data_IF_415490061181
#
_entry.id   IF_415490061181
#
_cell.length_a   1.000
_cell.length_b   1.000
_cell.length_c   1.000
_cell.angle_alpha   90.00
_cell.angle_beta   90.00
_cell.angle_gamma   90.00
#
_symmetry.space_group_name_H-M   'P 1'
#
loop_
_entity.id
_entity.type
_entity.pdbx_description
1 polymer ?
#
# COMPACT_ATOMS: atom_id res chain seq x y z
N UNK A 1 22.03 -26.49 4.49
CA UNK A 1 22.70 -25.38 4.93
C UNK A 1 21.08 -24.26 5.67
N UNK A 2 20.98 -24.38 6.28
CA UNK A 2 20.04 -23.09 7.50
C UNK A 2 20.89 -22.44 6.54
N UNK A 3 20.16 -21.48 5.64
CA UNK A 3 20.47 -19.85 5.14
C UNK A 3 20.33 -19.04 6.16
N UNK A 4 20.41 -18.31 6.99
CA UNK A 4 20.51 -17.02 8.23
C UNK A 4 19.44 -16.32 7.00
N UNK A 5 18.25 -16.27 7.20
CA UNK A 5 17.24 -14.85 6.79
C UNK A 5 17.86 -13.81 7.64
N UNK A 6 18.90 -13.17 7.31
CA UNK A 6 18.93 -11.79 8.50
C UNK A 6 18.15 -10.95 7.61
N UNK A 7 17.61 -10.13 8.56
CA UNK A 7 16.67 -9.34 8.49
C UNK A 7 17.27 -8.18 7.83
N UNK A 8 16.73 -7.54 7.13
CA UNK A 8 17.45 -6.33 6.27
C UNK A 8 16.25 -5.04 5.80
N UNK A 9 16.83 -3.77 6.21
CA UNK A 9 15.38 -2.77 5.41
C UNK A 9 15.34 -2.55 4.18
N UNK A 10 14.17 -2.62 3.67
CA UNK A 10 13.90 -2.32 2.16
C UNK A 10 12.82 -1.44 1.95
N UNK A 11 12.99 -1.10 0.53
CA UNK A 11 12.67 0.51 0.69
C UNK A 11 11.10 0.17 -0.14
N UNK A 12 10.01 0.99 -0.01
CA UNK A 12 8.57 1.08 -0.96
C UNK A 12 8.35 2.04 -1.02
N UNK A 13 8.94 2.58 -2.46
CA UNK A 13 8.24 3.94 -2.73
C UNK A 13 6.80 4.08 -3.57
N UNK A 14 6.26 5.04 -2.95
CA UNK A 14 5.04 5.27 -2.95
C UNK A 14 5.40 6.48 -4.21
N UNK A 15 4.33 6.36 -5.73
CA UNK A 15 4.61 7.14 -6.11
C UNK A 15 3.18 7.76 -6.84
N UNK A 16 2.87 9.12 -6.53
CA UNK A 16 1.64 10.01 -6.70
C UNK A 16 1.77 10.30 -8.51
N UNK A 17 1.57 9.00 -9.09
CA UNK A 17 1.58 9.78 -10.33
C UNK A 17 -0.03 10.02 -11.05
N UNK A 18 -0.50 10.10 -10.16
CA UNK A 18 -2.35 10.25 -10.14
C UNK A 18 -2.41 12.00 -10.23
N UNK A 19 -3.72 12.54 -10.56
CA UNK A 19 -3.40 14.47 -11.31
C UNK A 19 -4.25 14.67 -9.39
N UNK A 20 -4.66 13.49 -8.67
CA UNK A 20 -5.34 13.87 -7.19
C UNK A 20 -4.02 13.83 -6.07
N UNK A 21 -4.54 14.50 -5.47
CA UNK A 21 -4.17 14.06 -3.60
C UNK A 21 -4.33 13.10 -3.56
N UNK A 22 -3.49 12.22 -2.98
CA UNK A 22 -3.69 10.71 -1.94
C UNK A 22 -2.80 10.81 -0.94
N UNK A 23 -4.23 9.87 0.07
CA UNK A 23 -3.76 9.81 1.13
C UNK A 23 -3.06 7.95 1.73
N UNK A 24 -2.41 8.18 2.53
CA UNK A 24 -1.99 6.46 2.60
C UNK A 24 -1.75 6.23 3.91
N UNK A 25 -2.40 5.05 4.41
CA UNK A 25 -2.50 5.19 5.54
C UNK A 25 -2.04 3.72 6.58
N UNK A 26 -1.29 3.51 7.71
CA UNK A 26 -1.17 2.22 7.49
C UNK A 26 -2.09 1.46 8.14
N UNK A 27 -2.77 -0.02 8.33
CA UNK A 27 -3.80 -0.29 8.73
C UNK A 27 -3.61 -1.37 10.16
N UNK A 28 -2.42 -0.82 10.28
CA UNK A 28 -1.99 -1.86 11.76
C UNK A 28 -1.28 -1.49 12.65
N UNK A 29 -0.85 -1.42 13.60
CA UNK A 29 0.03 -0.86 14.21
C UNK A 29 1.58 -1.99 14.84
N UNK A 30 2.11 -2.17 13.40
CA UNK A 30 3.38 -3.15 13.62
C UNK A 30 4.60 -2.94 14.82
N UNK A 31 3.81 -2.59 16.22
CA UNK A 31 4.92 -2.59 16.92
C UNK A 31 5.17 -0.95 17.41
N UNK A 32 4.68 0.01 16.20
CA UNK A 32 4.83 1.13 16.54
C UNK A 32 2.86 2.00 16.74
N UNK A 33 2.78 3.15 17.55
CA UNK A 33 1.47 3.53 17.33
C UNK A 33 1.60 4.42 15.78
N UNK A 34 0.75 3.85 15.13
CA UNK A 34 0.00 5.24 14.51
C UNK A 34 -0.96 5.20 14.10
N UNK A 35 -1.80 5.24 13.69
CA UNK A 35 -2.65 6.08 12.54
C UNK A 35 -2.18 6.94 11.85
N UNK A 36 -0.85 6.82 11.28
CA UNK A 36 -0.46 7.70 10.63
C UNK A 36 -0.94 7.90 9.19
N UNK A 37 -1.65 8.79 8.68
CA UNK A 37 -1.92 9.31 7.29
C UNK A 37 -0.78 10.14 6.82
N UNK A 38 -0.38 9.94 6.24
CA UNK A 38 0.22 10.49 4.67
C UNK A 38 -0.13 11.29 3.60
N UNK A 39 -0.29 12.43 3.54
CA UNK A 39 -0.70 13.03 1.92
C UNK A 39 -0.09 13.16 1.30
N UNK A 40 0.14 12.69 -0.27
CA UNK A 40 1.01 13.24 -1.05
C UNK A 40 0.44 13.75 -1.43
N UNK A 41 0.75 14.97 -2.50
CA UNK A 41 0.30 15.51 -3.33
C UNK A 41 0.71 14.86 -5.39
N UNK A 42 -0.08 15.51 -6.38
CA UNK A 42 0.41 15.08 -7.33
C UNK A 42 1.79 15.16 -7.77
N UNK A 43 2.28 14.18 -8.26
CA UNK A 43 3.74 13.70 -8.47
C UNK A 43 4.85 14.06 -7.34
N UNK A 44 4.14 14.30 -6.52
CA UNK A 44 5.03 13.85 -4.74
C UNK A 44 5.32 12.26 -4.75
N UNK A 45 6.78 11.86 -3.98
CA UNK A 45 6.39 10.55 -3.78
C UNK A 45 7.28 10.60 -2.30
N UNK A 46 6.53 9.38 -1.61
CA UNK A 46 7.57 8.77 -0.51
C UNK A 46 7.82 7.36 0.28
N UNK A 47 8.96 7.39 0.37
CA UNK A 47 9.61 6.06 0.72
C UNK A 47 9.39 5.28 2.62
N UNK A 48 8.97 4.41 2.27
CA UNK A 48 8.52 3.34 3.37
C UNK A 48 9.92 2.50 3.90
N UNK A 49 10.31 2.83 4.79
CA UNK A 49 11.22 1.78 5.53
C UNK A 49 10.42 0.07 6.08
N UNK A 50 10.77 -0.76 5.22
CA UNK A 50 10.08 -1.72 5.71
C UNK A 50 11.40 -3.15 6.04
N UNK A 51 10.68 -3.90 7.26
CA UNK A 51 11.81 -5.08 7.33
C UNK A 51 11.20 -5.89 5.90
N UNK A 52 12.33 -6.54 5.62
CA UNK A 52 12.81 -7.71 4.96
C UNK A 52 11.57 -8.57 5.28
N UNK A 53 10.08 -8.99 4.53
CA UNK A 53 9.63 -10.52 4.38
C UNK A 53 8.56 -10.15 5.10
N UNK A 54 8.65 -9.10 6.01
CA UNK A 54 7.44 -9.05 6.99
C UNK A 54 6.40 -8.46 5.70
N UNK A 55 5.08 -8.57 6.36
CA UNK A 55 3.87 -8.04 5.52
C UNK A 55 3.19 -7.07 6.38
N UNK A 56 2.84 -5.69 5.39
CA UNK A 56 2.53 -4.92 6.07
C UNK A 56 1.39 -4.50 5.43
N UNK A 57 0.55 -3.58 5.90
CA UNK A 57 -1.25 -3.19 4.90
C UNK A 57 -1.47 -1.78 5.20
N UNK A 58 -1.81 -1.09 4.34
CA UNK A 58 -2.05 0.02 4.05
C UNK A 58 -3.49 0.23 3.42
N UNK A 59 -4.24 1.86 3.92
CA UNK A 59 -5.36 1.86 3.08
C UNK A 59 -4.48 3.34 2.07
N UNK A 60 -5.01 3.03 0.55
CA UNK A 60 -4.52 4.60 -0.03
C UNK A 60 -5.92 4.86 -0.57
N UNK A 61 -6.29 5.81 -0.51
CA UNK A 61 -7.13 7.00 -0.57
C UNK A 61 -6.99 8.22 -1.56
N UNK A 62 -7.88 7.77 -2.51
CA UNK A 62 -7.75 9.20 -3.70
C UNK A 62 -9.06 9.38 -4.22
N UNK A 63 -9.26 10.71 -4.40
CA UNK A 63 -10.67 11.53 -4.69
C UNK A 63 -11.05 12.35 -4.03
N UNK A 64 -11.52 13.43 -5.01
CA UNK A 64 -12.29 14.69 -4.48
C UNK A 64 -13.59 15.09 -4.12
N UNK A 65 -14.00 14.16 -4.23
CA UNK A 65 -15.65 13.86 -3.67
C UNK A 65 -16.30 12.63 -3.36
N UNK A 66 -15.84 11.19 -4.11
CA UNK A 66 -15.74 10.04 -3.77
C UNK A 66 -14.53 9.61 -3.38
N UNK A 67 -14.32 8.80 -2.45
CA UNK A 67 -12.87 8.19 -1.44
C UNK A 67 -12.89 7.63 -2.53
N UNK A 68 -11.95 6.67 -3.36
CA UNK A 68 -11.69 5.07 -4.09
C UNK A 68 -10.48 5.09 -3.04
N UNK A 69 -10.85 3.93 -2.12
CA UNK A 69 -9.80 3.36 -1.28
C UNK A 69 -9.75 2.00 -1.81
N UNK A 70 -8.47 1.71 -1.76
CA UNK A 70 -7.78 0.39 -1.46
C UNK A 70 -6.88 -0.23 -0.36
N UNK A 71 -6.98 -1.53 -0.42
CA UNK A 71 -6.29 -1.72 0.94
C UNK A 71 -5.30 -2.67 0.02
N UNK A 72 -4.14 -2.35 0.49
CA UNK A 72 -3.02 -2.45 -0.28
C UNK A 72 -2.33 -3.44 0.58
N UNK A 73 -1.73 -4.67 0.58
CA UNK A 73 -0.76 -5.60 1.33
C UNK A 73 0.72 -5.83 0.73
N UNK A 74 1.57 -5.22 1.30
CA UNK A 74 2.98 -4.94 0.75
C UNK A 74 3.96 -6.02 1.75
N UNK A 75 4.05 -7.14 1.19
CA UNK A 75 5.40 -8.03 1.12
C UNK A 75 6.37 -8.22 0.27
N UNK A 76 7.75 -7.39 0.79
CA UNK A 76 8.97 -7.52 -0.09
C UNK A 76 10.09 -7.95 0.70
N UNK A 77 10.80 -8.54 -0.25
CA UNK A 77 12.43 -8.84 -0.47
C UNK A 77 13.35 -8.02 -0.71
N UNK A 78 13.14 -7.28 -1.23
CA UNK A 78 13.68 -6.25 -2.43
C UNK A 78 12.79 -4.75 -2.25
N UNK A 79 13.55 -3.79 -2.97
CA UNK A 79 12.91 -2.39 -3.16
C UNK A 79 11.96 -2.41 -4.07
N UNK A 80 10.89 -1.78 -3.85
CA UNK A 80 9.39 -2.25 -4.99
C UNK A 80 9.31 0.21 -4.98
N UNK A 81 9.05 0.28 -6.32
CA UNK A 81 8.53 1.15 -6.88
C UNK A 81 7.03 1.00 -6.92
N UNK A 82 5.84 1.57 -6.76
CA UNK A 82 4.80 1.61 -6.53
C UNK A 82 4.22 2.45 -6.99
N UNK A 83 3.00 2.86 -8.36
CA UNK A 83 2.56 3.83 -8.49
C UNK A 83 1.32 3.62 -8.38
N UNK A 84 0.33 4.86 -7.88
CA UNK A 84 -0.79 4.94 -7.39
C UNK A 84 -1.81 4.86 -8.52
N UNK A 85 -1.64 5.14 -9.63
CA UNK A 85 -2.60 4.98 -10.47
C UNK A 85 -2.28 3.27 -11.05
N UNK A 86 -1.90 2.08 -10.60
CA UNK A 86 -1.30 1.20 -10.60
C UNK A 86 -2.35 0.26 -10.06
N UNK A 87 -2.72 0.86 -8.43
CA UNK A 87 -3.22 0.50 -7.69
C UNK A 87 -5.32 0.35 -7.69
N UNK A 88 -5.47 1.34 -8.70
CA UNK A 88 -7.18 1.52 -8.97
C UNK A 88 -7.38 1.14 -9.99
N UNK A 89 -6.08 0.84 -10.96
CA UNK A 89 -6.67 0.69 -12.43
C UNK A 89 -6.28 -1.31 -12.19
N UNK A 90 -6.17 -1.75 -11.53
CA UNK A 90 -6.21 -3.35 -10.82
C UNK A 90 -7.90 -3.30 -10.82
N UNK A 91 -8.37 -3.23 -10.14
CA UNK A 91 -9.88 -3.12 -9.65
C UNK A 91 -10.49 -3.64 -11.58
N UNK A 92 -10.28 -4.00 -12.50
CA UNK A 92 -10.98 -4.10 -13.70
C UNK A 92 -10.37 -5.84 -13.87
N UNK A 93 -9.42 -6.54 -13.39
CA UNK A 93 -9.06 -7.32 -13.19
C UNK A 93 -8.61 -8.38 -12.43
N UNK A 94 -9.10 -8.39 -10.85
CA UNK A 94 -8.71 -9.11 -10.18
C UNK A 94 -9.17 -10.67 -9.84
N UNK A 95 -8.15 -11.83 -10.80
CA UNK A 95 -8.93 -13.18 -10.46
C UNK A 95 -8.70 -13.51 -8.84
N UNK A 96 -10.19 -13.63 -8.81
CA UNK A 96 -10.41 -14.18 -7.53
C UNK A 96 -9.47 -15.33 -6.57
N UNK A 97 -8.34 -14.12 -6.22
CA UNK A 97 -7.50 -15.10 -4.86
C UNK A 97 -7.44 -15.08 -3.34
N UNK A 98 -8.23 -16.41 -3.03
CA UNK A 98 -8.54 -17.06 -1.93
C UNK A 98 -7.76 -15.56 -0.41
N UNK A 99 -9.15 -15.45 0.24
CA UNK A 99 -8.55 -14.57 1.12
C UNK A 99 -7.45 -15.22 2.24
N UNK A 100 -6.20 -16.25 1.96
CA UNK A 100 -5.79 -16.82 2.87
C UNK A 100 -4.17 -16.90 2.74
N UNK A 101 -3.79 -16.53 1.48
CA UNK A 101 -2.13 -16.07 1.37
C UNK A 101 -1.64 -14.80 1.22
N UNK A 102 -1.06 -14.35 2.19
CA UNK A 102 -0.39 -12.82 2.59
C UNK A 102 0.67 -13.19 0.87
N UNK A 103 0.83 -11.92 0.06
CA UNK A 103 1.73 -12.08 -0.76
C UNK A 103 3.15 -12.78 -0.83
N UNK A 104 3.17 -13.83 -1.66
CA UNK A 104 4.71 -14.37 -1.47
C UNK A 104 5.90 -13.35 -1.47
N UNK A 105 5.89 -12.03 -2.71
CA UNK A 105 6.36 -11.23 -2.83
C UNK A 105 5.87 -10.15 -3.73
N UNK A 106 5.99 -8.67 -3.34
CA UNK A 106 5.28 -7.68 -4.06
C UNK A 106 4.41 -6.35 -3.24
N UNK A 107 3.59 -5.75 -3.91
CA UNK A 107 2.64 -4.98 -3.75
C UNK A 107 1.27 -5.57 -4.11
N UNK A 108 0.32 -6.28 -3.57
CA UNK A 108 -1.22 -6.39 -4.00
C UNK A 108 -1.82 -5.66 -3.84
N UNK A 109 -3.39 -5.42 -4.30
CA UNK A 109 -4.63 -4.84 -4.15
C UNK A 109 -5.34 -5.55 -3.38
N UNK A 110 -5.80 -5.76 -1.90
CA UNK A 110 -6.61 -6.58 -1.50
C UNK A 110 -8.08 -6.72 -1.78
N UNK A 111 -8.37 -5.02 -1.59
CA UNK A 111 -9.73 -4.29 -2.20
C UNK A 111 -9.53 -3.13 -2.66
N UNK A 112 -10.65 -2.84 -3.53
CA UNK A 112 -10.93 -1.31 -3.54
C UNK A 112 -12.13 -1.19 -3.42
N UNK A 113 -13.02 -0.01 -2.92
CA UNK A 113 -14.10 0.40 -2.56
C UNK A 113 -14.09 2.08 -3.03
N UNK A 114 -15.27 2.15 -2.71
CA UNK A 114 -15.84 3.86 -3.00
C UNK A 114 -16.52 3.82 -1.43
N UNK A 115 -15.12 5.06 -0.59
CA UNK A 115 -15.91 5.58 0.32
C UNK A 115 -16.76 6.40 0.42
N UNK A 116 -17.90 7.13 0.60
CA UNK A 116 -18.72 7.53 0.81
C UNK A 116 -18.96 8.92 1.97
N UNK A 117 -17.94 8.89 3.02
CA UNK A 117 -17.94 9.36 4.35
C UNK A 117 -17.50 10.39 3.90
N UNK A 118 -18.14 11.93 3.76
CA UNK A 118 -17.32 12.93 3.74
C UNK A 118 -17.00 13.00 5.46
N UNK A 119 -15.71 12.63 5.68
CA UNK A 119 -14.99 13.84 7.02
C UNK A 119 -15.00 15.07 7.13
N UNK A 120 -15.97 15.88 7.25
CA UNK A 120 -16.49 16.91 7.69
C UNK A 120 -15.24 17.62 8.66
#
# INVERSE_FOLDING_TARGET
MPSLVQNYEVLLDFINDTTEPVTIQLLKDYGRNTSAVLLLLPSESTTLILNSGSVYRYAVKTGPRVYKVANVIARSWRDIHCNISHLFATGLSSPILDSSFDPVEGVVVDRVWNDYTVFV
#
